data_IF_773603928459
#
_entry.id   IF_773603928459
#
_cell.length_a   1.000
_cell.length_b   1.000
_cell.length_c   1.000
_cell.angle_alpha   90.00
_cell.angle_beta   90.00
_cell.angle_gamma   90.00
#
_symmetry.space_group_name_H-M   'P 1'
#
loop_
_entity.id
_entity.type
_entity.pdbx_description
1 polymer ?
#
# COMPACT_ATOMS: atom_id res chain seq x y z
N UNK A 1 7.33 -6.25 6.67
CA UNK A 1 7.11 -6.88 5.66
C UNK A 1 6.64 -6.19 4.12
N UNK A 2 7.28 -5.64 3.51
CA UNK A 2 6.34 -4.77 2.12
C UNK A 2 6.13 -5.93 1.23
N UNK A 3 4.89 -5.95 0.90
CA UNK A 3 4.76 -6.43 -0.53
C UNK A 3 4.40 -6.10 -1.39
N UNK A 4 4.79 -6.37 -2.60
CA UNK A 4 4.87 -5.36 -3.90
C UNK A 4 3.93 -6.00 -4.92
N UNK A 5 3.05 -5.95 -5.45
CA UNK A 5 2.50 -6.03 -6.80
C UNK A 5 2.89 -5.72 -8.20
N UNK A 6 2.86 -6.16 -8.86
CA UNK A 6 2.77 -6.05 -10.61
C UNK A 6 2.04 -6.87 -11.97
N UNK A 7 1.12 -6.79 -12.29
CA UNK A 7 0.62 -6.88 -13.33
C UNK A 7 0.86 -6.41 -14.62
N UNK A 8 1.33 -7.78 -15.65
CA UNK A 8 1.03 -6.57 -16.81
C UNK A 8 1.09 -8.02 -17.95
N UNK A 9 -0.10 -7.24 -19.04
CA UNK A 9 -0.27 -7.97 -19.76
C UNK A 9 -0.41 -7.31 -21.05
N UNK A 10 0.08 -8.14 -22.34
CA UNK A 10 0.77 -8.44 -23.54
C UNK A 10 -0.37 -8.43 -24.70
N UNK A 11 -0.80 -7.45 -25.80
CA UNK A 11 -1.14 -7.52 -26.94
C UNK A 11 -0.37 -6.80 -28.04
N UNK A 12 -0.57 -7.42 -29.05
CA UNK A 12 0.57 -6.63 -30.49
C UNK A 12 -0.10 -6.91 -31.38
N UNK A 13 0.19 -6.47 -32.88
CA UNK A 13 1.34 -5.49 -33.54
C UNK A 13 1.05 -4.33 -34.47
N UNK A 14 2.47 -3.90 -34.93
CA UNK A 14 2.57 -3.22 -36.07
C UNK A 14 2.30 -2.07 -36.40
N UNK A 15 2.74 -0.75 -36.10
CA UNK A 15 4.19 0.27 -37.12
C UNK A 15 5.15 0.57 -35.93
N UNK A 16 5.87 0.73 -37.05
CA UNK A 16 7.44 1.45 -36.51
C UNK A 16 7.25 2.66 -36.54
N UNK A 17 7.55 3.06 -34.80
CA UNK A 17 7.83 4.06 -34.37
C UNK A 17 9.69 4.02 -33.62
N UNK A 18 10.21 4.32 -34.17
CA UNK A 18 11.58 4.74 -33.15
C UNK A 18 11.23 5.27 -31.79
N UNK A 19 10.35 4.47 -31.46
CA UNK A 19 10.39 4.88 -30.13
C UNK A 19 11.68 4.64 -29.18
N UNK A 20 12.12 5.66 -28.34
CA UNK A 20 13.56 5.71 -27.37
C UNK A 20 12.65 4.92 -26.75
N UNK A 21 13.46 3.33 -26.35
CA UNK A 21 12.94 3.15 -25.26
C UNK A 21 13.17 3.52 -23.86
N UNK A 22 12.42 4.34 -23.74
CA UNK A 22 12.19 5.06 -22.19
C UNK A 22 12.70 3.67 -21.08
N UNK A 23 14.18 3.96 -20.83
CA UNK A 23 14.51 3.52 -19.73
C UNK A 23 12.89 3.40 -18.63
N UNK A 24 12.73 1.87 -17.99
CA UNK A 24 11.89 2.17 -16.79
C UNK A 24 12.62 3.29 -16.27
N UNK A 25 11.39 4.63 -15.66
CA UNK A 25 11.70 4.77 -14.43
C UNK A 25 11.07 4.76 -13.34
N UNK A 26 12.19 5.20 -12.35
CA UNK A 26 11.70 4.37 -10.97
C UNK A 26 10.55 5.14 -10.85
N UNK A 27 9.51 4.33 -10.06
CA UNK A 27 8.02 4.97 -9.67
C UNK A 27 8.43 5.47 -8.54
N UNK A 28 7.65 6.70 -7.86
CA UNK A 28 7.86 7.45 -6.72
C UNK A 28 6.63 6.77 -6.15
N UNK A 29 6.47 6.55 -4.83
CA UNK A 29 5.43 6.48 -3.45
C UNK A 29 5.37 7.17 -1.73
N UNK A 30 4.01 7.61 -1.88
CA UNK A 30 4.45 7.90 -0.63
C UNK A 30 3.44 7.49 0.60
N UNK A 31 3.44 7.08 1.91
CA UNK A 31 2.58 6.69 2.82
C UNK A 31 1.38 7.40 2.91
N UNK A 32 0.26 6.81 3.41
CA UNK A 32 -0.46 7.30 4.39
C UNK A 32 -1.21 6.69 5.51
N UNK A 33 -0.89 7.10 6.27
CA UNK A 33 -1.18 6.33 7.30
C UNK A 33 -2.45 6.23 8.22
N UNK A 34 -3.34 5.15 7.85
CA UNK A 34 -4.88 5.10 8.93
C UNK A 34 -4.79 4.84 10.27
N UNK A 35 -3.92 4.43 11.00
CA UNK A 35 -3.02 4.30 12.30
C UNK A 35 -3.43 5.64 13.14
N UNK A 36 -4.31 6.34 14.10
CA UNK A 36 -4.33 7.38 14.84
C UNK A 36 -2.99 7.71 15.58
N UNK A 37 -2.66 6.16 16.18
CA UNK A 37 -1.35 5.97 17.07
C UNK A 37 -0.22 6.45 16.47
N UNK A 38 -0.31 6.23 15.25
CA UNK A 38 1.40 6.32 14.29
C UNK A 38 1.25 8.05 14.28
N UNK A 39 -0.02 8.64 14.38
CA UNK A 39 0.35 10.08 14.16
C UNK A 39 1.67 11.00 14.14
N UNK A 40 2.12 10.23 15.31
CA UNK A 40 3.91 11.20 15.03
C UNK A 40 4.65 10.07 14.59
N UNK A 41 4.54 9.25 13.90
CA UNK A 41 5.60 8.25 13.48
C UNK A 41 6.10 8.89 11.67
N UNK A 42 7.19 8.73 11.22
CA UNK A 42 7.75 8.99 10.10
C UNK A 42 6.84 8.76 9.21
N UNK A 43 5.50 8.87 9.22
CA UNK A 43 4.06 8.58 7.64
C UNK A 43 3.91 10.38 7.55
N UNK A 44 3.55 10.50 6.24
CA UNK A 44 3.61 11.72 5.33
C UNK A 44 2.36 12.07 5.65
N UNK A 45 1.08 11.50 5.42
CA UNK A 45 -0.53 12.01 5.24
C UNK A 45 -0.93 10.87 6.38
N UNK A 46 -1.78 12.12 6.98
CA UNK A 46 -3.04 11.43 8.05
C UNK A 46 -3.87 12.27 7.98
N UNK A 47 -4.16 12.93 6.95
CA UNK A 47 -5.58 13.41 6.90
C UNK A 47 -7.04 12.62 6.41
N UNK A 48 -6.63 11.49 6.30
CA UNK A 48 -7.50 10.58 5.86
C UNK A 48 -7.46 10.56 4.57
N UNK A 49 -7.85 8.84 3.38
CA UNK A 49 -7.85 8.57 2.97
C UNK A 49 -7.82 9.48 1.58
N UNK A 50 -9.16 10.12 1.42
CA UNK A 50 -9.27 10.86 -0.26
C UNK A 50 -8.61 12.08 -0.23
N UNK A 51 -7.99 12.54 0.73
CA UNK A 51 -7.74 13.88 1.28
C UNK A 51 -6.30 13.41 0.77
N UNK A 52 -5.47 12.41 1.42
CA UNK A 52 -4.49 11.93 0.99
C UNK A 52 -3.82 11.71 -0.13
N UNK A 53 -4.94 10.53 -0.73
CA UNK A 53 -4.42 10.22 -2.54
C UNK A 53 -4.74 11.83 -3.72
N UNK A 54 -5.30 12.47 -3.14
CA UNK A 54 -5.17 14.07 -3.36
C UNK A 54 -4.36 14.63 -3.69
N UNK A 55 -3.84 14.56 -2.42
CA UNK A 55 -2.31 15.19 -1.97
C UNK A 55 -1.21 14.48 -2.53
N UNK A 56 -1.16 13.15 -2.69
CA UNK A 56 -0.62 12.68 -3.85
C UNK A 56 -0.49 12.73 -5.12
N UNK A 57 -1.20 12.82 -5.57
CA UNK A 57 -1.77 12.85 -7.16
C UNK A 57 -0.61 14.25 -7.07
N UNK A 58 -1.36 15.63 -6.39
CA UNK A 58 -1.29 16.96 -6.68
C UNK A 58 0.66 16.90 -6.73
N UNK A 59 1.25 16.15 -5.90
CA UNK A 59 2.69 16.17 -5.50
C UNK A 59 3.69 15.66 -6.80
N UNK A 60 2.53 14.63 -7.31
CA UNK A 60 3.27 13.93 -8.22
C UNK A 60 3.66 12.60 -8.15
N UNK A 61 3.25 12.02 -7.22
CA UNK A 61 3.75 10.58 -6.88
C UNK A 61 2.81 9.48 -7.44
N UNK A 62 3.75 8.31 -8.40
CA UNK A 62 2.85 7.42 -9.06
C UNK A 62 2.16 6.24 -8.47
N UNK A 63 2.30 6.04 -7.23
CA UNK A 63 1.46 5.16 -6.54
C UNK A 63 1.48 5.74 -4.82
N UNK A 64 0.75 4.86 -4.38
CA UNK A 64 0.57 5.19 -2.31
C UNK A 64 1.22 3.77 -1.84
N UNK A 65 1.97 3.85 -0.60
CA UNK A 65 1.48 2.89 0.37
C UNK A 65 0.36 3.25 1.15
N UNK A 66 -0.32 2.12 1.94
CA UNK A 66 -1.26 2.37 3.00
C UNK A 66 -1.08 1.40 4.10
N UNK A 67 -1.32 2.20 5.08
CA UNK A 67 -1.00 1.56 6.30
C UNK A 67 -1.98 2.05 7.19
N UNK A 68 -2.91 0.68 7.26
CA UNK A 68 -3.88 0.04 8.10
C UNK A 68 -3.86 -0.13 9.30
N UNK A 69 -5.05 0.31 9.90
CA UNK A 69 -4.65 -0.90 11.51
C UNK A 69 -5.49 -1.97 11.03
N UNK A 70 -5.94 -2.74 10.80
CA UNK A 70 -6.06 -4.11 10.41
C UNK A 70 -7.08 -4.58 9.11
N UNK A 71 -6.58 -5.73 8.89
CA UNK A 71 -7.47 -6.12 7.52
C UNK A 71 -9.02 -5.47 7.18
N UNK A 72 -9.55 -5.78 8.45
CA UNK A 72 -11.26 -5.50 8.82
C UNK A 72 -11.56 -4.00 8.42
N UNK A 73 -10.32 -3.11 8.93
CA UNK A 73 -10.84 -1.74 9.03
C UNK A 73 -9.95 -1.05 7.45
N UNK A 74 -9.53 -2.28 6.69
CA UNK A 74 -9.16 -1.80 5.30
C UNK A 74 -9.81 -1.15 3.90
N UNK A 75 -9.69 -0.24 3.37
CA UNK A 75 -10.74 0.71 2.87
C UNK A 75 -10.50 -0.10 1.60
N UNK A 76 -11.08 -0.97 0.87
CA UNK A 76 -10.47 -1.73 -0.43
C UNK A 76 -11.14 -1.01 -1.34
N UNK A 77 -12.70 -0.51 -1.42
CA UNK A 77 -14.12 -0.25 -2.13
C UNK A 77 -13.38 1.14 -2.81
N UNK A 78 -13.09 2.04 -1.60
CA UNK A 78 -13.06 3.36 -1.20
C UNK A 78 -11.33 3.79 -2.13
N UNK A 79 -10.70 2.75 -1.46
CA UNK A 79 -9.04 3.05 -2.01
C UNK A 79 -9.42 2.74 -3.30
N UNK A 80 -9.72 1.27 -4.40
CA UNK A 80 -9.90 1.10 -5.25
C UNK A 80 -10.35 2.53 -5.93
N UNK A 81 -11.64 2.86 -5.78
CA UNK A 81 -12.08 4.38 -6.53
C UNK A 81 -11.24 5.57 -6.74
N UNK A 82 -10.61 5.55 -5.63
CA UNK A 82 -9.65 7.09 -5.26
C UNK A 82 -8.18 6.82 -6.14
N UNK A 83 -7.68 5.90 -6.12
CA UNK A 83 -6.56 5.44 -7.23
C UNK A 83 -6.89 5.62 -8.75
N UNK A 84 -8.14 4.90 -8.80
CA UNK A 84 -8.66 5.36 -10.49
C UNK A 84 -8.87 6.87 -10.87
N UNK A 85 -9.38 7.44 -9.76
CA UNK A 85 -9.74 9.07 -10.11
C UNK A 85 -8.27 9.94 -9.85
N UNK A 86 -7.32 9.67 -9.04
CA UNK A 86 -6.11 9.91 -8.83
C UNK A 86 -5.30 9.61 -10.15
N UNK A 87 -4.98 8.84 -10.58
CA UNK A 87 -4.36 7.72 -11.56
C UNK A 87 -3.32 7.13 -10.60
N UNK A 88 -3.28 7.35 -9.08
CA UNK A 88 -2.55 6.42 -8.67
C UNK A 88 -2.24 4.54 -8.43
N UNK A 89 -0.89 3.85 -8.26
CA UNK A 89 -1.12 2.83 -7.77
C UNK A 89 -0.93 2.77 -6.67
N UNK A 90 -1.51 1.12 -6.15
CA UNK A 90 -1.36 0.49 -4.54
C UNK A 90 0.08 0.09 -4.77
N UNK A 91 1.53 0.56 -4.46
CA UNK A 91 2.19 0.04 -4.06
C UNK A 91 2.77 -0.97 -3.10
N UNK A 92 1.92 -0.49 -1.99
CA UNK A 92 2.37 -1.46 -0.82
C UNK A 92 1.35 -1.47 0.24
N UNK A 93 1.42 -2.24 0.74
CA UNK A 93 0.63 -2.12 1.66
C UNK A 93 1.33 -2.91 3.41
N UNK A 94 0.97 -1.89 4.30
CA UNK A 94 2.25 -1.74 5.84
C UNK A 94 1.35 -2.49 7.07
N UNK A 95 1.88 -3.65 7.63
CA UNK A 95 1.53 -4.42 7.95
C UNK A 95 1.99 -4.00 10.18
N UNK A 96 2.66 -2.81 9.96
CA UNK A 96 3.42 -2.50 11.16
C UNK A 96 2.47 -2.03 12.48
N UNK A 97 1.09 -1.83 12.28
CA UNK A 97 -0.14 -1.59 12.98
C UNK A 97 -0.22 -2.80 14.22
N UNK A 98 -0.01 -4.14 13.72
CA UNK A 98 0.15 -5.15 14.55
C UNK A 98 0.89 -5.18 15.73
N UNK A 99 2.23 -4.81 15.37
CA UNK A 99 3.16 -4.37 16.37
C UNK A 99 2.62 -3.13 17.20
N UNK A 100 1.98 -1.94 16.50
CA UNK A 100 1.89 -0.78 17.41
C UNK A 100 0.49 -1.31 18.81
N UNK A 101 -0.48 -1.87 18.36
CA UNK A 101 -1.47 -1.67 18.83
C UNK A 101 -2.06 -2.92 19.53
N UNK A 102 -0.83 -4.06 19.19
CA UNK A 102 -1.30 -5.50 19.80
C UNK A 102 0.46 -6.43 20.34
N UNK A 103 1.34 -6.01 19.58
CA UNK A 103 2.77 -6.19 20.13
C UNK A 103 3.27 -7.11 19.32
N UNK A 104 2.48 -7.78 18.19
CA UNK A 104 2.54 -8.77 17.65
C UNK A 104 3.67 -8.63 17.07
N UNK A 105 4.78 -10.00 17.03
CA UNK A 105 5.53 -10.05 16.56
C UNK A 105 5.91 -11.50 15.79
N UNK A 106 6.74 -12.14 14.91
CA UNK A 106 7.46 -12.84 14.06
C UNK A 106 7.91 -13.32 15.05
N UNK A 107 8.80 -13.15 15.77
CA UNK A 107 9.91 -13.60 16.77
C UNK A 107 9.75 -13.11 17.80
N UNK A 108 8.73 -13.32 18.48
CA UNK A 108 7.95 -13.58 19.72
C UNK A 108 8.66 -14.85 20.66
N UNK A 109 9.17 -15.00 21.98
CA UNK A 109 9.25 -16.48 22.52
C UNK A 109 7.88 -17.30 22.70
N UNK A 110 6.90 -16.84 22.61
CA UNK A 110 5.48 -17.05 22.87
C UNK A 110 4.67 -17.22 21.18
N UNK A 111 4.52 -18.83 21.40
CA UNK A 111 4.46 -19.48 19.85
C UNK A 111 2.93 -18.86 19.17
N UNK A 112 2.03 -18.52 20.83
CA UNK A 112 0.74 -18.04 20.20
C UNK A 112 0.83 -16.85 19.37
N UNK A 113 1.58 -15.88 19.94
CA UNK A 113 1.58 -14.54 19.64
C UNK A 113 2.75 -14.64 18.45
N UNK A 114 2.97 -15.61 18.13
CA UNK A 114 3.46 -15.62 16.56
C UNK A 114 2.50 -16.45 15.36
N UNK A 115 1.57 -16.89 16.06
CA UNK A 115 0.79 -17.29 15.34
C UNK A 115 0.00 -16.39 15.15
N UNK A 116 -0.80 -15.74 15.99
CA UNK A 116 -1.57 -14.28 15.69
C UNK A 116 -0.80 -12.92 14.96
N UNK A 117 0.25 -12.96 15.01
CA UNK A 117 1.25 -11.88 14.01
C UNK A 117 0.95 -12.67 12.51
N UNK A 118 1.51 -13.90 12.54
CA UNK A 118 1.16 -14.91 10.58
C UNK A 118 -0.20 -14.32 10.76
N UNK A 119 -1.36 -14.76 11.23
CA UNK A 119 -2.81 -14.28 11.08
C UNK A 119 -2.84 -12.99 10.34
N UNK A 120 -2.29 -12.14 11.59
CA UNK A 120 -2.88 -10.92 10.97
C UNK A 120 -2.73 -10.14 10.07
N UNK A 121 -0.99 -10.68 9.44
CA UNK A 121 -0.43 -10.67 8.20
C UNK A 121 -1.08 -10.94 6.97
N UNK A 122 -1.42 -12.34 7.30
CA UNK A 122 -2.14 -13.09 5.94
C UNK A 122 -3.91 -12.26 5.94
N UNK A 123 -4.34 -11.77 6.38
CA UNK A 123 -5.37 -10.93 6.24
C UNK A 123 -5.11 -10.07 5.54
N UNK A 124 -4.32 -8.91 5.99
CA UNK A 124 -3.33 -8.03 5.34
C UNK A 124 -3.62 -8.06 3.81
N UNK A 125 -2.53 -9.68 3.84
CA UNK A 125 -2.00 -9.94 2.29
C UNK A 125 -3.23 -10.32 1.48
N UNK A 126 -4.60 -10.91 2.09
CA UNK A 126 -6.00 -11.12 1.42
C UNK A 126 -6.40 -9.96 0.87
N UNK A 127 -6.98 -9.21 1.58
CA UNK A 127 -7.22 -7.51 1.17
C UNK A 127 -6.63 -6.68 0.38
N UNK A 128 -5.15 -6.84 0.39
CA UNK A 128 -4.49 -5.98 -0.71
C UNK A 128 -4.17 -6.98 -1.86
N UNK A 129 -5.04 -8.18 -1.85
CA UNK A 129 -4.55 -8.30 -3.62
C UNK A 129 -6.06 -8.22 -4.38
N UNK A 130 -7.25 -7.90 -3.60
CA UNK A 130 -8.67 -7.28 -4.10
C UNK A 130 -8.56 -6.13 -5.01
#
# INVERSE_FOLDING_TARGET
MIAIFGHSSHSSPCCHDHALTRKPRMKSAITICLVPEAARGPFVFHEGLSASCQNAADAGFDAVEIFPPSAHEFPTKELKTLLEQTSLNLAAVGTGAGWLKRRLSLTDTDSDKRREAVQFISEIIDVADE
#
